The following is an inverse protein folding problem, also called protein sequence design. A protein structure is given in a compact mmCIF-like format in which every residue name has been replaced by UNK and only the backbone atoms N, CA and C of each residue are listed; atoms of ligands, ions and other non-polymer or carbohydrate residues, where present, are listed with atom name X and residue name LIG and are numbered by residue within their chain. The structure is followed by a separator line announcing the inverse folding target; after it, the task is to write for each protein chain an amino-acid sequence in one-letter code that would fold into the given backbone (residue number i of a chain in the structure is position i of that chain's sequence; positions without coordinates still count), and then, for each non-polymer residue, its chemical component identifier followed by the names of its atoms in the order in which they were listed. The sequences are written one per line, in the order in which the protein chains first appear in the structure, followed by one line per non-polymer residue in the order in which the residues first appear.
data_IF_249814491965
#
_entry.id   IF_249814491965
#
_cell.length_a   1.000
_cell.length_b   1.000
_cell.length_c   1.000
_cell.angle_alpha   90.00
_cell.angle_beta   90.00
_cell.angle_gamma   90.00
#
_symmetry.space_group_name_H-M   'P 1'
#
loop_
_entity.id
_entity.type
_entity.pdbx_description
1 polymer ?
#
# COMPACT_ATOMS: atom_id res chain seq x y z
N UNK A 1 24.13 -15.81 -10.95
CA UNK A 1 22.86 -16.20 -9.41
C UNK A 1 21.42 -16.14 -9.68
N UNK A 2 20.88 -17.30 -9.54
CA UNK A 2 19.60 -17.50 -9.61
C UNK A 2 19.19 -16.36 -8.64
N UNK A 3 17.95 -15.92 -9.20
CA UNK A 3 17.00 -14.92 -8.60
C UNK A 3 16.07 -15.57 -7.59
N UNK A 4 16.15 -15.14 -6.40
CA UNK A 4 15.40 -15.51 -5.57
C UNK A 4 13.86 -15.33 -5.59
N UNK A 5 12.46 -15.81 -5.06
CA UNK A 5 11.22 -15.47 -5.00
C UNK A 5 11.10 -14.17 -4.82
N UNK A 6 11.26 -14.05 -3.54
CA UNK A 6 12.25 -12.31 -3.05
C UNK A 6 12.63 -11.14 -3.68
N UNK A 7 13.74 -11.67 -4.70
CA UNK A 7 14.07 -10.72 -5.65
C UNK A 7 12.86 -9.96 -6.39
N UNK A 8 12.57 -10.96 -7.09
CA UNK A 8 11.14 -11.14 -8.25
C UNK A 8 10.00 -9.89 -7.66
N UNK A 9 9.77 -10.41 -6.35
CA UNK A 9 8.70 -9.75 -5.82
C UNK A 9 8.97 -8.26 -5.50
N UNK A 10 10.52 -8.15 -5.00
CA UNK A 10 10.92 -6.66 -5.27
C UNK A 10 10.50 -6.28 -6.26
N UNK A 11 11.10 -6.69 -7.10
CA UNK A 11 11.03 -6.23 -8.92
C UNK A 11 9.52 -5.85 -9.40
N UNK A 12 9.14 -6.70 -8.87
CA UNK A 12 7.16 -6.88 -9.06
C UNK A 12 6.77 -5.50 -8.37
N UNK A 13 6.67 -4.97 -6.92
CA UNK A 13 6.41 -3.90 -6.18
C UNK A 13 7.25 -2.79 -6.73
N UNK A 14 8.29 -2.65 -6.94
CA UNK A 14 9.10 -1.64 -7.84
C UNK A 14 8.49 -1.14 -9.03
N UNK A 15 7.81 -1.58 -9.62
CA UNK A 15 6.71 -1.04 -10.58
C UNK A 15 5.65 -0.60 -10.23
N UNK A 16 5.02 -0.28 -8.86
CA UNK A 16 3.72 -0.09 -8.03
C UNK A 16 3.93 1.42 -7.98
N UNK A 17 3.27 2.41 -7.92
CA UNK A 17 2.78 3.48 -7.37
C UNK A 17 4.63 3.82 -7.09
N UNK A 18 4.61 4.18 -6.32
CA UNK A 18 6.03 4.99 -5.47
C UNK A 18 7.25 4.13 -5.98
N UNK A 19 7.38 2.79 -6.19
CA UNK A 19 7.98 1.92 -6.34
C UNK A 19 8.73 1.42 -5.37
N UNK A 20 9.61 0.40 -4.99
CA UNK A 20 10.13 -0.18 -3.91
C UNK A 20 11.72 -1.07 -4.14
N UNK A 21 12.36 0.39 -4.41
CA UNK A 21 13.84 0.51 -5.46
C UNK A 21 14.60 -0.47 -4.12
N UNK A 22 15.72 -1.48 -4.46
CA UNK A 22 16.34 -2.42 -4.11
C UNK A 22 17.42 -1.41 -3.38
N UNK A 23 17.86 -2.41 -2.31
CA UNK A 23 19.17 -1.65 -1.94
C UNK A 23 20.44 -1.99 -1.52
N UNK A 24 21.45 -1.88 -1.12
CA UNK A 24 22.57 -2.45 -1.06
C UNK A 24 22.76 -3.19 0.06
N UNK A 25 22.50 -3.18 1.63
CA UNK A 25 22.36 -4.04 2.73
C UNK A 25 21.30 -5.26 2.24
N UNK A 26 20.12 -4.78 2.10
CA UNK A 26 19.30 -5.82 1.44
C UNK A 26 17.77 -5.98 2.02
N UNK A 27 17.82 -4.49 3.10
CA UNK A 27 16.70 -4.16 4.06
C UNK A 27 15.15 -4.51 3.63
N UNK A 28 15.47 -4.34 1.95
CA UNK A 28 14.01 -4.36 1.28
C UNK A 28 13.60 -6.40 1.47
N UNK A 29 14.47 -7.04 0.95
CA UNK A 29 14.38 -8.12 1.25
C UNK A 29 14.22 -9.05 2.43
N UNK A 30 14.63 -8.46 3.50
CA UNK A 30 14.48 -8.85 4.72
C UNK A 30 12.84 -8.38 5.08
N UNK A 31 12.34 -7.17 4.87
CA UNK A 31 11.11 -6.45 5.10
C UNK A 31 9.82 -7.86 4.11
N UNK A 32 10.16 -7.93 2.83
CA UNK A 32 9.62 -8.85 2.41
C UNK A 32 9.94 -10.34 2.60
N UNK A 33 11.05 -11.03 3.51
CA UNK A 33 10.60 -12.13 4.13
C UNK A 33 10.25 -12.14 5.41
N UNK A 34 9.83 -10.99 6.15
CA UNK A 34 9.01 -10.86 7.26
C UNK A 34 7.92 -11.00 7.01
N UNK A 35 6.99 -10.35 5.42
CA UNK A 35 5.65 -10.44 5.51
C UNK A 35 5.25 -11.52 4.69
N UNK A 36 5.87 -12.33 3.59
CA UNK A 36 5.55 -12.96 3.21
C UNK A 36 5.90 -14.82 3.12
N UNK A 37 5.42 -15.32 2.86
CA UNK A 37 5.63 -16.67 2.81
C UNK A 37 5.84 -16.66 1.16
N UNK A 38 7.16 -17.48 0.71
CA UNK A 38 7.09 -17.76 -0.31
C UNK A 38 5.77 -18.47 -1.39
N UNK A 39 5.20 -18.95 -0.78
CA UNK A 39 3.66 -19.18 -1.40
C UNK A 39 3.19 -18.12 -1.68
N UNK A 40 2.60 -17.13 -1.18
CA UNK A 40 2.25 -15.89 -0.55
C UNK A 40 3.12 -15.15 -1.64
N UNK A 41 4.02 -15.27 -1.91
CA UNK A 41 5.24 -14.10 -2.77
C UNK A 41 4.59 -14.87 -3.88
N UNK A 42 4.64 -15.83 -4.56
CA UNK A 42 4.40 -16.61 -5.97
C UNK A 42 2.91 -16.19 -5.90
N UNK A 43 1.76 -16.60 -4.98
CA UNK A 43 0.33 -15.94 -5.06
C UNK A 43 0.53 -14.23 -5.73
N UNK A 44 1.35 -13.65 -4.91
CA UNK A 44 0.83 -11.99 -5.44
C UNK A 44 1.41 -11.68 -6.53
N UNK A 45 2.75 -12.58 -6.67
CA UNK A 45 3.42 -12.04 -8.38
C UNK A 45 2.19 -12.63 -9.59
N UNK A 46 1.37 -13.78 -9.13
CA UNK A 46 0.24 -14.29 -9.90
C UNK A 46 -0.97 -13.27 -10.22
N UNK A 47 -0.62 -11.96 -9.34
CA UNK A 47 -2.07 -11.03 -9.08
C UNK A 47 -1.54 -9.62 -10.15
N UNK A 48 -2.94 -8.86 -10.25
CA UNK A 48 -2.64 -7.58 -10.55
C UNK A 48 -2.94 -6.48 -9.75
N UNK A 49 -2.81 -5.56 -10.28
CA UNK A 49 -3.35 -4.34 -9.08
C UNK A 49 -5.32 -4.31 -9.67
N UNK A 50 -5.36 -4.60 -10.29
CA UNK A 50 -7.28 -4.47 -10.83
C UNK A 50 -7.69 -5.66 -9.91
N UNK A 51 -8.92 -5.71 -9.22
CA UNK A 51 -9.93 -6.36 -8.72
C UNK A 51 -10.11 -7.59 -9.46
N UNK A 52 -9.85 -8.74 -9.09
CA UNK A 52 -10.08 -10.10 -9.63
C UNK A 52 -10.78 -11.09 -8.58
N UNK A 53 -11.48 -11.76 -8.85
CA UNK A 53 -12.41 -12.71 -8.42
C UNK A 53 -11.36 -13.95 -8.10
N UNK A 54 -11.65 -14.56 -6.92
CA UNK A 54 -10.89 -16.39 -6.83
C UNK A 54 -10.86 -17.00 -8.02
N UNK A 55 -12.44 -17.12 -8.66
CA UNK A 55 -11.98 -17.91 -9.53
C UNK A 55 -11.46 -17.46 -10.97
N UNK A 56 -11.09 -16.49 -11.23
CA UNK A 56 -10.34 -15.54 -12.43
C UNK A 56 -8.80 -16.03 -12.18
N UNK A 57 -8.36 -16.07 -10.83
CA UNK A 57 -6.77 -16.05 -10.37
C UNK A 57 -6.87 -17.72 -10.48
N UNK A 58 -7.66 -18.26 -9.87
CA UNK A 58 -7.56 -19.99 -9.96
C UNK A 58 -7.58 -20.41 -11.30
N UNK A 59 -8.15 -19.97 -12.31
CA UNK A 59 -7.79 -20.39 -13.75
C UNK A 59 -6.38 -19.89 -14.27
N UNK A 60 -5.97 -19.20 -13.43
CA UNK A 60 -4.41 -18.42 -14.43
C UNK A 60 -3.24 -18.94 -13.55
N UNK A 61 -3.72 -19.75 -12.56
CA UNK A 61 -2.59 -20.32 -11.41
C UNK A 61 -2.73 -21.97 -11.36
N UNK A 62 -4.01 -22.35 -11.84
CA UNK A 62 -4.44 -23.59 -12.00
C UNK A 62 -4.48 -24.46 -10.64
N UNK A 63 -5.07 -23.84 -9.96
CA UNK A 63 -5.67 -24.52 -8.56
C UNK A 63 -7.41 -24.17 -8.29
N UNK A 64 -7.38 -24.94 -7.93
CA UNK A 64 -9.09 -24.63 -7.45
C UNK A 64 -9.58 -23.11 -6.42
N UNK A 65 -11.04 -23.13 -7.41
CA UNK A 65 -11.15 -21.89 -6.61
C UNK A 65 -11.41 -21.76 -5.43
N UNK A 66 -11.91 -22.66 -4.15
CA UNK A 66 -11.66 -23.00 -3.06
C UNK A 66 -10.65 -22.51 -2.46
N UNK A 67 -9.56 -23.39 -2.50
CA UNK A 67 -8.25 -23.28 -2.08
C UNK A 67 -7.53 -21.39 -2.52
N UNK A 68 -7.75 -20.96 -3.66
CA UNK A 68 -7.68 -20.07 -3.96
C UNK A 68 -7.99 -19.06 -3.53
N UNK A 69 -9.61 -19.17 -3.26
CA UNK A 69 -10.45 -17.89 -2.20
C UNK A 69 -9.84 -17.93 -1.06
N UNK A 70 -9.66 -19.14 -0.43
CA UNK A 70 -9.06 -19.34 1.31
C UNK A 70 -8.02 -18.17 1.30
N UNK A 71 -6.42 -18.50 0.60
CA UNK A 71 -4.88 -17.97 0.41
C UNK A 71 -5.39 -16.75 0.32
N UNK A 72 -6.11 -16.23 -0.79
CA UNK A 72 -6.05 -14.71 -0.99
C UNK A 72 -6.50 -13.97 0.37
N UNK A 73 -8.31 -15.05 0.68
CA UNK A 73 -8.36 -14.09 2.30
C UNK A 73 -7.55 -13.76 3.45
N UNK A 74 -6.75 -15.42 3.35
CA UNK A 74 -5.29 -15.04 4.68
C UNK A 74 -4.54 -13.86 4.26
N UNK A 75 -4.10 -14.22 3.07
CA UNK A 75 -3.08 -12.67 2.61
C UNK A 75 -3.85 -11.16 2.91
N UNK A 76 -5.00 -11.25 2.51
CA UNK A 76 -5.81 -9.75 2.81
C UNK A 76 -5.82 -9.40 4.71
N UNK A 77 -6.46 -11.00 5.24
CA UNK A 77 -6.24 -10.29 6.44
C UNK A 77 -5.20 -10.03 7.40
N UNK A 78 -4.03 -10.38 6.40
CA UNK A 78 -2.40 -10.13 6.87
C UNK A 78 -2.15 -8.46 6.26
N UNK A 79 -3.13 -8.27 5.34
CA UNK A 79 -2.84 -7.06 4.96
C UNK A 79 -1.94 -6.95 3.58
N UNK A 80 -1.66 -7.81 3.17
CA UNK A 80 -0.85 -8.66 1.94
C UNK A 80 -1.35 -8.16 0.56
N UNK A 81 -2.46 -7.90 0.25
CA UNK A 81 -4.01 -7.81 -0.70
C UNK A 81 -4.90 -6.68 -0.22
N UNK A 82 -5.13 -6.00 -1.17
CA UNK A 82 -6.72 -5.39 -1.46
C UNK A 82 -7.70 -5.94 -1.47
N UNK A 83 -8.68 -6.14 -0.74
CA UNK A 83 -9.77 -6.77 -0.34
C UNK A 83 -11.10 -5.84 -0.75
N UNK A 84 -11.72 -6.01 -1.66
CA UNK A 84 -13.41 -5.51 -1.59
C UNK A 84 -14.65 -6.43 -1.73
N UNK A 85 -15.46 -6.01 -0.87
CA UNK A 85 -16.75 -6.87 -0.83
C UNK A 85 -17.75 -6.16 -1.33
N UNK A 86 -18.11 -6.66 -2.63
CA UNK A 86 -19.46 -5.88 -3.20
C UNK A 86 -20.72 -7.02 -3.29
N UNK A 87 -21.82 -6.65 -2.23
CA UNK A 87 -22.64 -7.96 -2.37
C UNK A 87 -22.10 -9.36 -1.98
N UNK A 88 -22.42 -10.05 -2.84
CA UNK A 88 -22.33 -11.84 -3.10
C UNK A 88 -20.52 -11.83 -3.19
N UNK A 89 -20.35 -11.06 -3.88
CA UNK A 89 -19.36 -10.85 -4.45
C UNK A 89 -17.49 -10.15 -3.89
N UNK A 90 -16.52 -11.25 -3.49
CA UNK A 90 -15.23 -10.95 -3.17
C UNK A 90 -14.17 -10.74 -3.86
N UNK A 91 -13.66 -9.78 -4.42
CA UNK A 91 -12.26 -9.70 -5.16
C UNK A 91 -11.29 -8.76 -4.58
N UNK A 92 -9.68 -9.35 -5.19
CA UNK A 92 -9.00 -8.83 -4.60
C UNK A 92 -7.75 -7.96 -5.64
N UNK A 93 -6.60 -7.51 -5.29
CA UNK A 93 -6.11 -6.82 -6.17
C UNK A 93 -4.19 -6.62 -5.32
N UNK A 94 -3.60 -7.07 -6.29
CA UNK A 94 -2.44 -6.02 -5.42
C UNK A 94 -2.18 -5.16 -5.13
N UNK A 95 -1.27 -4.93 -4.28
CA UNK A 95 -1.20 -3.31 -3.67
C UNK A 95 0.38 -2.68 -3.46
N UNK A 96 0.44 -1.45 -3.77
CA UNK A 96 1.82 -1.19 -3.71
C UNK A 96 2.12 -1.45 -2.56
N UNK A 97 3.82 -1.23 -2.18
CA UNK A 97 4.17 -0.67 -0.78
C UNK A 97 3.76 0.55 0.08
N UNK A 98 3.58 1.60 -0.20
CA UNK A 98 3.13 2.76 0.50
C UNK A 98 1.81 3.01 -0.14
N UNK A 99 0.83 3.26 0.49
CA UNK A 99 -0.84 3.37 0.33
C UNK A 99 -1.12 1.70 -0.05
N UNK A 100 -0.22 0.34 1.10
CA UNK A 100 -0.56 -0.48 0.97
C UNK A 100 -0.20 -1.64 1.98
N UNK A 101 0.98 -2.12 1.26
CA UNK A 101 1.56 -3.10 2.62
C UNK A 101 1.91 -2.64 4.14
N UNK A 102 2.28 -1.45 3.21
CA UNK A 102 2.93 -0.23 5.16
C UNK A 102 1.86 0.21 6.23
N UNK A 103 0.78 0.62 5.23
CA UNK A 103 -0.46 0.91 6.13
C UNK A 103 -0.99 -0.39 6.57
N UNK A 104 -1.48 -1.04 6.21
CA UNK A 104 -2.31 -2.16 6.29
C UNK A 104 -1.57 -3.17 7.31
N UNK A 105 -0.06 -2.72 7.86
CA UNK A 105 0.64 -3.40 8.64
C UNK A 105 0.25 -2.62 10.39
N UNK A 106 -0.38 -1.10 10.40
CA UNK A 106 -0.62 -0.80 11.26
C UNK A 106 -0.91 -1.28 12.63
N UNK A 107 -1.79 -2.40 12.25
CA UNK A 107 -2.24 -3.05 13.83
C UNK A 107 -1.12 -4.31 14.20
N UNK A 108 -0.05 -4.22 13.17
CA UNK A 108 0.46 -5.50 13.62
C UNK A 108 2.51 -5.26 13.69
N UNK A 109 2.20 -3.73 13.85
CA UNK A 109 3.70 -3.19 14.02
C UNK A 109 4.60 -3.13 15.08
N UNK A 110 5.78 -3.79 14.97
CA UNK A 110 6.20 -4.08 16.55
C UNK A 110 7.72 -3.64 16.01
N UNK A 111 8.71 -2.99 16.98
CA UNK A 111 9.63 -2.51 17.22
C UNK A 111 10.74 -3.18 15.77
N UNK A 112 10.98 -4.12 15.46
CA UNK A 112 11.87 -5.13 14.78
C UNK A 112 11.61 -4.44 13.24
N UNK A 113 10.27 -4.27 12.98
CA UNK A 113 9.36 -3.89 11.67
C UNK A 113 9.42 -2.53 11.56
N UNK A 114 9.47 -1.59 12.26
CA UNK A 114 9.89 -0.28 12.24
C UNK A 114 11.00 0.34 12.21
N UNK A 115 12.00 -0.42 12.91
CA UNK A 115 13.63 -0.73 12.38
C UNK A 115 13.90 -0.65 11.04
N UNK A 116 13.55 -1.86 10.72
CA UNK A 116 13.66 -2.26 8.95
C UNK A 116 13.44 -1.32 8.45
N UNK A 117 11.60 -0.81 8.44
CA UNK A 117 11.55 0.29 7.94
C UNK A 117 11.72 1.87 7.98
N UNK A 118 12.87 2.43 8.62
CA UNK A 118 13.52 3.12 8.97
C UNK A 118 14.82 2.94 8.26
N UNK A 119 15.55 1.95 8.04
CA UNK A 119 16.33 1.99 7.93
C UNK A 119 16.52 1.79 5.85
N UNK A 120 15.67 0.91 5.57
CA UNK A 120 14.69 1.24 4.14
C UNK A 120 14.66 2.42 3.85
N UNK A 121 13.98 3.41 4.78
CA UNK A 121 13.26 4.73 3.77
C UNK A 121 14.98 5.56 3.61
N UNK A 122 15.92 4.98 4.86
CA UNK A 122 17.26 6.29 4.85
C UNK A 122 17.91 5.67 3.94
N UNK A 123 17.90 4.71 3.54
CA UNK A 123 18.77 4.03 2.49
C UNK A 123 18.28 4.20 0.83
N UNK A 124 17.19 4.26 0.89
CA UNK A 124 16.75 4.13 -0.45
C UNK A 124 15.34 4.62 -0.88
N UNK A 125 14.05 4.52 0.19
CA UNK A 125 13.21 4.84 -0.38
C UNK A 125 12.84 6.43 -0.87
N UNK A 126 13.21 7.16 0.02
CA UNK A 126 13.08 8.68 0.21
C UNK A 126 13.51 8.95 -0.87
N UNK A 127 14.46 8.61 -1.70
CA UNK A 127 15.14 9.02 -3.20
C UNK A 127 13.76 8.37 -4.27
N UNK A 128 13.55 7.85 -3.82
CA UNK A 128 12.16 7.06 -4.95
C UNK A 128 10.54 7.85 -4.46
N UNK A 129 10.49 8.29 -3.08
CA UNK A 129 9.53 9.17 -3.07
C UNK A 129 9.62 10.65 -3.33
N UNK A 130 10.97 11.41 -3.59
CA UNK A 130 11.36 12.43 -3.81
C UNK A 130 11.26 12.48 -5.65
N UNK A 131 11.92 11.67 -6.15
CA UNK A 131 11.86 11.63 -7.45
C UNK A 131 10.42 11.47 -8.16
N UNK A 132 9.55 10.86 -7.41
CA UNK A 132 8.22 10.87 -7.48
C UNK A 132 7.46 11.50 -7.02
N UNK A 133 7.39 12.76 -6.69
CA UNK A 133 6.62 13.86 -6.28
C UNK A 133 5.86 14.53 -7.48
N UNK A 134 6.67 15.05 -8.16
CA UNK A 134 5.93 15.16 -9.59
C UNK A 134 4.85 14.58 -10.30
N UNK A 135 4.83 13.21 -10.13
CA UNK A 135 3.77 12.12 -10.46
C UNK A 135 2.09 12.15 -9.59
N UNK A 136 2.28 13.09 -8.69
CA UNK A 136 0.96 13.58 -8.35
C UNK A 136 0.27 14.11 -8.66
N UNK A 137 1.24 15.00 -9.54
CA UNK A 137 0.46 16.24 -9.95
C UNK A 137 0.80 16.45 -11.48
N UNK A 138 -0.88 15.94 -11.87
CA UNK A 138 -1.26 15.75 -13.56
C UNK A 138 -0.78 17.18 -14.30
N UNK A 139 0.15 17.45 -14.98
CA UNK A 139 -0.20 18.45 -15.91
C UNK A 139 -1.14 18.07 -17.07
N UNK A 140 -1.21 19.10 -16.97
CA UNK A 140 -2.05 18.78 -18.43
C UNK A 140 -2.02 20.06 -19.10
N UNK A 141 -1.52 20.07 -20.29
CA UNK A 141 -0.35 20.81 -21.35
C UNK A 141 -2.00 21.33 -21.98
N UNK A 142 -2.62 22.40 -21.62
CA UNK A 142 -3.87 23.28 -22.96
C UNK A 142 -3.58 24.04 -24.01
N UNK A 143 -2.39 24.21 -24.31
CA UNK A 143 -1.67 25.51 -25.22
C UNK A 143 -2.42 26.90 -25.41
N UNK A 144 -3.20 27.25 -24.34
CA UNK A 144 -4.01 28.32 -24.08
C UNK A 144 -3.43 29.14 -22.83
N UNK A 145 -3.13 30.47 -23.08
CA UNK A 145 -2.86 31.42 -21.76
C UNK A 145 -4.44 31.05 -21.09
N UNK A 146 -4.66 30.36 -19.72
CA UNK A 146 -5.81 30.40 -19.11
C UNK A 146 -5.64 31.81 -18.11
N UNK A 147 -6.23 32.32 -17.86
CA UNK A 147 -6.72 33.56 -17.13
C UNK A 147 -6.07 33.28 -15.74
N UNK A 148 -5.28 33.57 -15.11
CA UNK A 148 -4.83 32.65 -13.84
C UNK A 148 -6.25 33.49 -12.65
N UNK A 149 -7.30 32.97 -12.77
CA UNK A 149 -8.26 32.55 -11.78
C UNK A 149 -7.55 31.47 -10.68
N UNK A 150 -6.88 32.64 -9.94
CA UNK A 150 -6.47 31.93 -8.64
C UNK A 150 -7.52 31.76 -8.03
N UNK A 151 -9.10 31.21 -8.21
CA UNK A 151 -9.74 30.52 -6.88
C UNK A 151 -8.80 29.64 -6.20
N UNK A 152 -8.47 30.25 -5.40
CA UNK A 152 -8.65 29.82 -3.99
C UNK A 152 -9.61 28.91 -4.09
N UNK A 153 -9.33 27.52 -4.16
CA UNK A 153 -10.10 26.17 -4.56
C UNK A 153 -10.32 25.93 -3.06
N UNK A 154 -12.07 26.48 -2.99
CA UNK A 154 -12.32 26.84 -1.23
C UNK A 154 -11.93 25.47 -0.03
N UNK A 155 -10.40 26.37 0.40
CA UNK A 155 -9.75 25.07 1.15
C UNK A 155 -10.49 24.28 2.24
N UNK A 156 -12.00 24.86 2.00
CA UNK A 156 -12.77 24.39 3.00
C UNK A 156 -14.46 24.47 1.91
N UNK A 157 -14.59 23.22 1.89
CA UNK A 157 -15.50 22.34 3.43
C UNK A 157 -14.63 21.14 3.05
N UNK A 158 -13.45 21.06 3.60
CA UNK A 158 -12.89 19.41 4.57
C UNK A 158 -13.93 19.02 4.83
N UNK A 159 -14.38 19.72 6.03
CA UNK A 159 -15.67 19.34 6.69
C UNK A 159 -17.05 18.82 6.03
N UNK A 160 -17.37 19.27 5.02
CA UNK A 160 -18.19 19.01 4.24
C UNK A 160 -17.96 17.52 3.30
N UNK A 161 -16.80 17.35 2.70
CA UNK A 161 -16.35 16.52 2.16
C UNK A 161 -16.70 15.56 3.02
N UNK A 162 -15.93 15.54 4.02
CA UNK A 162 -16.49 14.53 5.03
C UNK A 162 -17.48 14.11 5.39
N UNK A 163 -18.53 15.08 5.68
CA UNK A 163 -19.81 14.75 6.13
C UNK A 163 -20.38 14.15 4.65
N UNK A 164 -20.10 14.25 3.68
CA UNK A 164 -20.63 13.61 2.39
C UNK A 164 -20.14 12.20 2.30
N UNK A 165 -19.02 11.95 2.99
CA UNK A 165 -18.53 10.50 3.23
C UNK A 165 -19.33 9.49 3.96
N UNK A 166 -19.62 8.78 3.08
CA UNK A 166 -20.31 7.73 3.81
C UNK A 166 -20.09 7.03 4.93
N UNK A 167 -18.60 6.48 4.79
CA UNK A 167 -17.86 5.63 5.67
C UNK A 167 -16.34 6.25 6.00
N UNK A 168 -16.21 6.57 7.26
CA UNK A 168 -14.89 6.99 7.55
C UNK A 168 -14.16 5.86 8.57
N UNK A 169 -13.19 5.67 8.57
CA UNK A 169 -12.25 4.83 9.42
C UNK A 169 -11.59 5.87 9.74
N UNK A 170 -10.97 6.27 11.17
CA UNK A 170 -9.93 6.77 11.88
C UNK A 170 -9.14 5.56 12.48
N UNK A 171 -7.74 5.75 12.52
CA UNK A 171 -6.47 4.38 12.73
C UNK A 171 -5.90 5.72 13.20
N UNK A 172 -4.92 4.52 13.48
CA UNK A 172 -3.31 5.38 14.00
C UNK A 172 -2.49 5.85 12.70
N UNK A 173 -2.04 7.00 12.84
CA UNK A 173 -1.05 7.44 11.83
C UNK A 173 0.48 6.43 11.86
N UNK A 174 0.13 5.44 11.14
CA UNK A 174 1.11 4.65 10.74
C UNK A 174 2.84 5.36 11.01
N UNK A 175 3.34 6.79 10.17
CA UNK A 175 4.87 7.32 10.47
C UNK A 175 4.37 7.66 11.85
N UNK A 176 3.78 8.08 12.77
CA UNK A 176 3.78 8.17 14.07
C UNK A 176 4.37 7.06 14.97
N UNK A 177 2.90 5.98 14.04
CA UNK A 177 3.53 4.85 15.40
C UNK A 177 5.04 4.13 14.98
N UNK A 178 5.56 4.01 13.77
CA UNK A 178 6.49 3.61 13.32
C UNK A 178 7.84 4.40 14.23
N UNK A 179 7.80 5.87 14.34
CA UNK A 179 8.84 6.65 15.32
C UNK A 179 8.55 6.59 16.39
N UNK A 180 7.09 6.41 16.56
CA UNK A 180 6.94 5.81 18.64
C UNK A 180 7.73 4.51 19.03
N UNK A 181 7.50 3.67 17.96
CA UNK A 181 8.26 2.28 18.23
C UNK A 181 9.75 2.27 18.44
N UNK A 182 10.39 3.41 17.93
CA UNK A 182 12.20 3.62 18.18
C UNK A 182 12.22 4.87 18.55
N UNK A 183 11.73 5.75 20.08
CA UNK A 183 11.51 6.00 20.59
C UNK A 183 12.05 7.08 19.97
N UNK A 184 11.18 7.83 18.45
CA UNK A 184 11.44 8.82 18.09
C UNK A 184 10.22 9.90 17.72
N UNK A 185 9.25 8.99 18.68
CA UNK A 185 7.80 9.80 18.82
C UNK A 185 7.62 11.27 18.97
N UNK A 186 6.63 12.16 18.45
CA UNK A 186 6.52 12.87 19.20
C UNK A 186 4.98 13.41 19.65
N UNK A 187 4.70 14.58 20.10
CA UNK A 187 3.37 14.83 20.94
C UNK A 187 1.89 14.77 20.02
N UNK A 188 1.68 14.64 19.17
CA UNK A 188 0.99 14.70 18.35
C UNK A 188 -0.30 13.36 18.45
N UNK A 189 -1.24 13.65 18.37
CA UNK A 189 -2.38 12.38 18.50
C UNK A 189 -2.12 11.23 17.78
N UNK A 190 -2.25 9.77 17.67
CA UNK A 190 -1.89 8.53 17.35
C UNK A 190 -3.19 8.68 16.12
N UNK A 191 -4.39 8.72 16.88
CA UNK A 191 -5.72 8.42 15.94
C UNK A 191 -5.50 9.77 14.89
N UNK A 192 -5.23 9.92 13.49
CA UNK A 192 -4.53 11.02 12.90
C UNK A 192 -5.18 10.05 11.56
N UNK A 193 -5.12 9.19 11.64
CA UNK A 193 -4.64 9.41 9.49
C UNK A 193 -6.35 8.24 9.19
N UNK A 194 -7.49 8.82 8.34
CA UNK A 194 -7.66 8.76 7.75
C UNK A 194 -8.08 7.99 6.64
N UNK A 195 -9.37 7.21 6.34
CA UNK A 195 -9.29 6.18 5.51
C UNK A 195 -10.81 6.48 5.00
N UNK A 196 -11.11 6.21 3.76
CA UNK A 196 -12.40 6.92 3.30
C UNK A 196 -12.99 5.30 2.23
N UNK A 197 -13.94 5.58 1.94
CA UNK A 197 -14.70 4.43 0.91
C UNK A 197 -14.36 2.95 0.63
N UNK A 198 -13.86 2.33 -0.23
CA UNK A 198 -13.52 1.56 -0.22
C UNK A 198 -12.14 0.99 0.57
N UNK A 199 -11.30 1.90 1.56
CA UNK A 199 -10.14 1.70 2.16
C UNK A 199 -10.67 1.96 3.41
N UNK A 200 -12.19 2.35 3.83
CA UNK A 200 -12.82 2.29 5.10
C UNK A 200 -13.19 0.58 5.24
N UNK A 201 -13.75 0.11 4.10
CA UNK A 201 -14.30 -1.19 4.43
C UNK A 201 -12.98 -2.04 4.55
N UNK A 202 -11.94 -2.28 4.10
CA UNK A 202 -10.85 -2.86 3.98
C UNK A 202 -10.50 -2.96 5.51
#
# INVERSE_FOLDING_TARGET
MTETIFRTLQKRLDKYSLGFPATDSGVELTILEKLFSEEDAAMFLEMSPMLETPESVASRVGRSARDVAVHLEDMATRGLLFRLEKGDSLKYGAIPFVHGLLEFQVKRLDRDMAELFRDYYEEAFHRAFIGSSDTFLRTIPVQESIDMIQSVAAYDDACEMLRNMKTIVVTDCICRKLSGLIDKGCDKPLEACFMFGSMAQY
#
